data_IF_136837146988
#
_entry.id   IF_136837146988
#
_cell.length_a   1.000
_cell.length_b   1.000
_cell.length_c   1.000
_cell.angle_alpha   90.00
_cell.angle_beta   90.00
_cell.angle_gamma   90.00
#
_symmetry.space_group_name_H-M   'P 1'
#
loop_
_entity.id
_entity.type
_entity.pdbx_description
1 polymer ?
#
# COMPACT_ATOMS: atom_id res chain seq x y z
N UNK A 1 -11.15 -12.83 -1.39
CA UNK A 1 -10.70 -11.61 -0.73
C UNK A 1 -9.65 -12.03 0.12
N UNK A 2 -8.94 -11.56 0.46
CA UNK A 2 -7.59 -11.12 1.47
C UNK A 2 -7.50 -10.40 2.41
N UNK A 3 -7.87 -10.36 3.84
CA UNK A 3 -7.56 -9.36 4.72
C UNK A 3 -6.18 -9.58 5.01
N UNK A 4 -5.34 -8.67 4.82
CA UNK A 4 -3.61 -8.45 5.29
C UNK A 4 -3.58 -8.01 6.33
N UNK A 5 -4.74 -7.02 7.15
CA UNK A 5 -4.27 -6.04 7.83
C UNK A 5 -5.36 -4.84 8.59
N UNK A 6 -6.68 -5.23 8.47
CA UNK A 6 -7.96 -4.29 8.63
C UNK A 6 -7.73 -4.12 10.05
N UNK A 7 -7.49 -2.58 10.53
CA UNK A 7 -7.40 -2.03 11.75
C UNK A 7 -8.26 -2.79 12.94
N UNK A 8 -9.39 -2.83 13.10
CA UNK A 8 -10.26 -3.55 13.71
C UNK A 8 -10.43 -5.45 13.07
N UNK A 9 -10.48 -6.37 13.82
CA UNK A 9 -10.13 -7.78 13.36
C UNK A 9 -12.21 -7.40 13.07
N UNK A 10 -12.41 -8.42 11.78
CA UNK A 10 -13.58 -8.75 11.16
C UNK A 10 -13.38 -9.93 10.93
N UNK A 11 -14.42 -10.68 11.34
CA UNK A 11 -14.79 -12.19 10.47
C UNK A 11 -15.94 -11.89 9.32
N UNK A 12 -15.03 -12.32 8.20
CA UNK A 12 -16.12 -12.19 7.30
C UNK A 12 -16.41 -13.36 5.91
N UNK A 13 -16.90 -13.76 6.16
CA UNK A 13 -17.46 -15.07 4.68
C UNK A 13 -17.31 -14.74 3.69
N UNK A 14 -15.91 -15.99 3.16
CA UNK A 14 -15.28 -16.05 2.12
C UNK A 14 -14.15 -14.84 1.75
N UNK A 15 -13.89 -14.19 3.31
CA UNK A 15 -12.53 -13.37 3.34
C UNK A 15 -11.26 -14.59 3.91
N UNK A 16 -10.32 -14.34 3.58
CA UNK A 16 -9.01 -15.21 4.02
C UNK A 16 -8.38 -14.20 4.92
N UNK A 17 -8.39 -14.44 6.39
CA UNK A 17 -7.69 -13.13 7.44
C UNK A 17 -6.55 -13.93 7.50
N UNK A 18 -5.10 -13.29 7.39
CA UNK A 18 -3.68 -13.30 7.35
C UNK A 18 -3.51 -12.06 8.13
N UNK A 19 -4.19 -11.30 8.64
CA UNK A 19 -3.80 -10.25 9.59
C UNK A 19 -2.19 -10.11 10.14
N UNK A 20 -1.65 -9.47 9.30
CA UNK A 20 -0.14 -9.40 9.30
C UNK A 20 0.01 -8.07 10.43
N UNK A 21 -1.08 -7.08 10.97
CA UNK A 21 -0.85 -6.03 11.72
C UNK A 21 -2.45 -5.72 11.87
N UNK A 22 -2.61 -4.54 12.61
CA UNK A 22 -3.38 -3.68 12.60
C UNK A 22 -3.71 -2.27 11.80
N UNK A 23 -3.70 -2.65 10.54
CA UNK A 23 -2.89 -1.60 9.74
C UNK A 23 -1.45 -1.58 9.26
N UNK A 24 -1.15 -0.44 8.60
CA UNK A 24 0.60 -0.02 8.70
C UNK A 24 0.51 0.72 9.59
N UNK A 25 1.72 1.27 9.87
CA UNK A 25 2.09 2.35 10.86
C UNK A 25 1.93 3.69 9.67
N UNK A 26 2.30 4.88 10.55
CA UNK A 26 2.00 6.57 9.57
C UNK A 26 3.80 6.83 8.97
N UNK A 27 3.61 6.01 8.04
CA UNK A 27 4.81 5.92 6.54
C UNK A 27 5.54 7.91 6.57
N UNK A 28 4.92 8.53 7.08
CA UNK A 28 5.36 9.92 7.40
C UNK A 28 6.49 9.65 8.73
N UNK A 29 6.00 9.20 9.57
CA UNK A 29 7.02 9.13 10.73
C UNK A 29 7.78 8.49 11.27
N UNK A 30 7.95 6.88 10.36
CA UNK A 30 8.70 5.81 10.26
C UNK A 30 8.46 4.87 9.25
N UNK A 31 9.28 3.70 9.20
CA UNK A 31 8.35 2.90 8.01
C UNK A 31 6.87 2.35 8.38
N UNK A 32 6.07 2.26 7.37
CA UNK A 32 5.02 1.59 7.55
C UNK A 32 4.86 0.03 7.83
N UNK A 33 5.73 -0.29 7.89
CA UNK A 33 5.80 -2.11 8.25
C UNK A 33 7.45 -2.64 9.13
N UNK A 34 7.52 -3.62 8.96
CA UNK A 34 8.52 -4.28 9.86
C UNK A 34 9.24 -5.05 8.10
N UNK A 35 10.23 -5.60 7.93
CA UNK A 35 10.79 -6.33 6.67
C UNK A 35 9.96 -7.75 6.30
N UNK A 36 9.53 -8.53 7.93
CA UNK A 36 9.09 -9.51 8.22
C UNK A 36 7.84 -9.64 7.73
N UNK A 37 6.59 -8.18 7.77
CA UNK A 37 5.82 -7.73 7.57
C UNK A 37 5.36 -7.66 5.89
N UNK A 38 6.70 -6.95 5.61
CA UNK A 38 6.33 -6.97 4.08
C UNK A 38 6.84 -8.11 3.45
N UNK A 39 7.25 -8.92 3.57
CA UNK A 39 7.44 -9.92 3.09
C UNK A 39 6.47 -11.32 3.20
N UNK A 40 5.88 -11.07 4.51
CA UNK A 40 4.63 -11.98 4.61
C UNK A 40 3.25 -11.08 3.57
N UNK A 41 3.34 -9.72 3.26
CA UNK A 41 2.35 -9.48 2.58
C UNK A 41 2.55 -9.87 1.07
N UNK A 42 4.14 -9.77 0.33
CA UNK A 42 3.99 -9.97 -1.03
C UNK A 42 4.16 -11.70 -1.20
N UNK A 43 4.20 -12.44 0.29
CA UNK A 43 3.79 -13.73 -0.09
C UNK A 43 2.09 -14.24 0.21
N UNK A 44 1.37 -13.62 0.85
CA UNK A 44 0.49 -13.48 0.23
C UNK A 44 0.01 -13.41 -1.32
N UNK A 45 0.00 -12.41 -1.47
CA UNK A 45 -0.11 -12.07 -3.01
C UNK A 45 0.43 -12.60 -3.99
N UNK A 46 1.49 -13.28 -3.62
CA UNK A 46 2.01 -14.78 -4.49
C UNK A 46 0.72 -16.16 -4.27
N UNK A 47 0.36 -16.33 -3.05
CA UNK A 47 -0.38 -17.36 -2.91
C UNK A 47 -1.76 -17.12 -3.12
N UNK A 48 -1.83 -15.97 -3.19
CA UNK A 48 -3.43 -15.79 -3.99
C UNK A 48 -3.21 -15.90 -5.64
N UNK A 49 -2.35 -15.91 -6.33
CA UNK A 49 -1.63 -16.26 -7.26
C UNK A 49 -1.69 -17.34 -8.01
N UNK A 50 -1.04 -18.51 -6.62
CA UNK A 50 -0.57 -19.98 -6.94
C UNK A 50 -2.33 -20.48 -6.64
N UNK A 51 -3.02 -20.13 -5.99
CA UNK A 51 -4.43 -20.66 -5.67
C UNK A 51 -5.56 -20.54 -6.80
N UNK A 52 -5.32 -19.22 -7.42
CA UNK A 52 -6.15 -19.26 -8.84
C UNK A 52 -5.54 -20.40 -9.98
N UNK A 53 -3.70 -20.30 -10.07
CA UNK A 53 -3.38 -21.08 -11.25
C UNK A 53 -3.71 -22.45 -10.63
N UNK A 54 -4.02 -23.50 -9.23
CA UNK A 54 -4.22 -24.39 -9.18
C UNK A 54 -5.67 -25.08 -9.32
N UNK A 55 -6.62 -23.79 -9.57
CA UNK A 55 -7.92 -24.00 -10.20
C UNK A 55 -8.11 -23.97 -11.65
N UNK A 56 -7.24 -23.51 -12.57
CA UNK A 56 -6.99 -23.81 -13.82
C UNK A 56 -7.22 -22.22 -14.22
N UNK A 57 -7.12 -20.97 -13.23
CA UNK A 57 -7.44 -19.55 -13.66
C UNK A 57 -6.49 -19.04 -14.50
N UNK A 58 -6.67 -18.76 -15.97
CA UNK A 58 -6.29 -17.98 -17.20
C UNK A 58 -5.76 -16.52 -16.83
N UNK A 59 -6.51 -15.81 -16.27
CA UNK A 59 -6.67 -14.40 -16.32
C UNK A 59 -6.99 -14.07 -14.32
N UNK A 60 -5.88 -13.47 -14.13
CA UNK A 60 -5.89 -13.20 -12.84
C UNK A 60 -5.85 -11.01 -12.65
N UNK A 61 -6.83 -10.84 -12.40
CA UNK A 61 -6.97 -9.52 -11.86
C UNK A 61 -6.88 -9.30 -10.32
N UNK A 62 -5.73 -8.09 -10.27
CA UNK A 62 -5.13 -7.68 -8.92
C UNK A 62 -6.35 -6.19 -8.15
N UNK A 63 -7.03 -6.39 -7.18
CA UNK A 63 -7.51 -5.12 -6.38
C UNK A 63 -7.08 -5.00 -5.41
N UNK A 64 -7.35 -3.80 -4.80
CA UNK A 64 -6.70 -3.51 -3.00
C UNK A 64 -8.02 -2.76 -2.62
N UNK A 65 -8.14 -2.82 -1.41
CA UNK A 65 -9.05 -1.54 -0.48
C UNK A 65 -8.54 -1.55 0.44
N UNK A 66 -8.26 0.27 0.66
CA UNK A 66 -7.81 0.50 2.29
C UNK A 66 -7.73 2.42 2.39
N UNK A 67 -8.55 2.69 3.09
CA UNK A 67 -8.33 4.39 3.41
C UNK A 67 -7.47 4.78 3.37
N UNK A 68 -6.36 5.79 2.60
CA UNK A 68 -5.63 6.30 2.37
C UNK A 68 -4.38 6.00 2.17
N UNK A 69 -4.70 4.50 1.12
CA UNK A 69 -3.76 3.66 0.39
C UNK A 69 -3.39 4.56 -0.54
N UNK A 70 -4.13 5.16 -1.53
CA UNK A 70 -3.65 6.24 -2.67
C UNK A 70 -2.70 6.94 -1.90
N UNK A 71 -2.04 7.69 -0.50
CA UNK A 71 -0.80 8.51 -0.30
C UNK A 71 -0.04 7.57 -0.08
N UNK A 72 0.28 5.93 -0.04
CA UNK A 72 1.36 5.29 -0.11
C UNK A 72 1.50 5.09 -1.36
N UNK A 73 0.73 4.68 -1.88
CA UNK A 73 0.48 4.05 -3.80
C UNK A 73 1.36 5.35 -4.32
N UNK A 74 0.88 7.01 -4.31
CA UNK A 74 1.82 7.80 -4.61
C UNK A 74 2.98 8.17 -4.16
N UNK A 75 3.78 7.88 -3.29
CA UNK A 75 4.60 7.37 -2.73
C UNK A 75 5.80 7.11 -3.37
N UNK A 76 4.90 5.56 -3.07
CA UNK A 76 6.04 4.45 -4.01
C UNK A 76 5.87 5.14 -5.66
N UNK A 77 5.25 5.63 -6.21
CA UNK A 77 5.21 5.89 -7.36
C UNK A 77 6.10 7.25 -7.94
N UNK A 78 6.37 8.15 -6.84
CA UNK A 78 7.04 9.13 -6.88
C UNK A 78 8.14 8.54 -7.05
N UNK A 79 8.94 7.56 -6.06
CA UNK A 79 10.25 6.80 -6.04
C UNK A 79 10.75 6.13 -6.57
N UNK A 80 9.88 5.73 -7.03
CA UNK A 80 10.53 4.35 -8.79
C UNK A 80 10.55 5.59 -9.87
N UNK A 81 9.63 6.26 -9.66
CA UNK A 81 9.49 7.09 -11.43
C UNK A 81 10.38 8.57 -11.07
N UNK A 82 10.74 8.83 -10.01
CA UNK A 82 11.55 9.52 -10.14
C UNK A 82 11.04 11.26 -10.13
N UNK A 83 9.73 11.53 -9.85
CA UNK A 83 8.86 12.29 -10.10
C UNK A 83 8.53 12.67 -8.71
N UNK A 84 8.08 14.16 -9.27
CA UNK A 84 7.49 15.45 -8.38
C UNK A 84 6.36 14.77 -7.67
N UNK A 85 5.83 14.82 -6.45
CA UNK A 85 4.18 14.63 -5.48
C UNK A 85 3.46 15.39 -6.70
N UNK A 86 3.57 16.41 -6.84
CA UNK A 86 2.02 17.22 -7.21
C UNK A 86 1.89 16.68 -8.54
N UNK A 87 2.68 15.80 -9.23
CA UNK A 87 2.70 15.10 -10.90
C UNK A 87 1.46 13.92 -10.45
N UNK A 88 1.73 13.35 -9.31
CA UNK A 88 1.19 12.12 -9.13
C UNK A 88 0.07 12.23 -7.93
N UNK A 89 0.03 12.97 -7.52
CA UNK A 89 -1.36 13.29 -6.44
C UNK A 89 -2.09 13.74 -6.84
N UNK A 90 -3.89 12.98 -6.62
CA UNK A 90 -4.77 13.11 -6.88
C UNK A 90 -5.74 13.47 -5.78
N UNK A 91 -7.42 13.70 -6.04
CA UNK A 91 -7.79 13.59 -4.95
C UNK A 91 -8.29 12.17 -4.36
N UNK A 92 -7.58 11.27 -4.49
CA UNK A 92 -8.56 9.92 -4.31
C UNK A 92 -10.00 9.78 -4.47
N UNK A 93 -10.26 9.19 -2.99
CA UNK A 93 -11.65 9.56 -2.77
C UNK A 93 -12.51 10.67 -2.58
N UNK A 94 -12.06 11.85 -3.58
CA UNK A 94 -12.80 13.20 -3.08
C UNK A 94 -12.52 14.52 -2.50
N UNK A 95 -11.02 13.91 -2.19
CA UNK A 95 -10.06 15.89 -1.53
C UNK A 95 -10.76 16.73 -2.75
N UNK A 96 -10.90 18.02 -1.92
CA UNK A 96 -10.66 19.04 -2.25
C UNK A 96 -9.06 19.91 -2.41
N UNK A 97 -8.85 20.89 -3.58
CA UNK A 97 -8.06 21.56 -3.83
C UNK A 97 -6.84 21.75 -2.34
N UNK A 98 -7.46 22.34 -1.29
CA UNK A 98 -6.89 22.40 -0.22
C UNK A 98 -6.36 20.98 0.52
N UNK A 99 -7.15 19.91 0.32
CA UNK A 99 -6.82 18.54 0.66
C UNK A 99 -5.45 17.64 -0.27
N UNK A 100 -5.56 17.99 -1.41
CA UNK A 100 -4.72 17.87 -2.65
C UNK A 100 -3.72 18.28 -2.28
N UNK A 101 -3.16 19.85 -1.79
CA UNK A 101 -2.21 20.25 -1.66
C UNK A 101 -1.69 19.78 0.03
N UNK A 102 -2.53 19.67 1.05
CA UNK A 102 -2.10 18.94 2.10
C UNK A 102 -1.28 17.37 2.07
N UNK A 103 -1.67 16.59 0.77
CA UNK A 103 -1.33 15.03 0.51
C UNK A 103 -0.38 15.12 0.25
N UNK A 104 -0.29 16.13 -0.91
CA UNK A 104 1.24 16.65 -1.60
C UNK A 104 2.58 16.86 -0.31
N UNK A 105 2.00 17.68 0.72
CA UNK A 105 2.88 18.21 1.31
C UNK A 105 3.28 16.92 2.33
N UNK A 106 2.21 15.99 2.77
CA UNK A 106 2.57 15.00 3.80
C UNK A 106 3.18 14.13 2.78
N UNK A 107 3.19 13.45 1.41
CA UNK A 107 4.16 12.71 1.03
C UNK A 107 5.20 13.49 0.39
N UNK A 108 5.83 14.50 0.28
CA UNK A 108 6.98 14.58 0.24
C UNK A 108 7.73 14.81 1.39
N UNK A 109 7.35 15.01 2.82
CA UNK A 109 7.73 15.02 4.02
C UNK A 109 8.45 13.70 4.11
N UNK A 110 7.64 12.14 3.63
CA UNK A 110 7.85 10.90 3.93
C UNK A 110 8.81 10.09 2.96
N UNK A 111 8.74 11.07 2.00
CA UNK A 111 9.65 10.77 0.76
C UNK A 111 11.07 11.27 1.00
N UNK A 112 11.02 12.43 1.94
CA UNK A 112 12.35 13.02 2.43
C UNK A 112 12.88 11.92 4.02
N UNK A 113 11.88 11.82 4.43
CA UNK A 113 12.76 10.62 5.80
C UNK A 113 13.32 9.51 4.90
N UNK A 114 12.54 9.17 3.88
CA UNK A 114 12.86 7.96 3.53
C UNK A 114 13.89 7.45 1.90
N UNK A 115 14.47 8.76 1.80
CA UNK A 115 15.11 9.09 0.74
C UNK A 115 16.38 7.95 0.78
N UNK A 116 17.08 7.80 1.88
CA UNK A 116 18.46 6.53 2.22
C UNK A 116 18.06 5.23 1.56
N UNK A 117 16.59 5.22 1.37
CA UNK A 117 15.98 3.84 0.91
C UNK A 117 16.01 3.70 -0.48
N UNK A 118 15.71 4.97 -1.74
CA UNK A 118 15.70 5.31 -2.57
C UNK A 118 16.03 4.45 -3.39
N UNK A 119 15.42 3.49 -4.46
CA UNK A 119 16.17 2.50 -5.66
C UNK A 119 15.91 1.30 -5.26
N UNK A 120 15.58 1.18 -3.90
CA UNK A 120 15.44 -0.49 -3.58
C UNK A 120 13.94 -0.31 -3.61
N UNK A 121 13.01 -0.93 -4.53
CA UNK A 121 11.29 -1.35 -4.16
C UNK A 121 10.90 -1.98 -3.48
N UNK A 122 11.80 -2.91 -2.29
CA UNK A 122 11.39 -3.49 -0.84
C UNK A 122 11.71 -2.47 0.25
N UNK A 123 12.34 -1.56 0.33
CA UNK A 123 12.86 -0.36 1.61
C UNK A 123 12.16 1.10 1.38
#
# INVERSE_FOLDING_TARGET
>A
MVDLGTVSPMDLPGVRHLRIGAGTANFVDGPAMTVEQGLAALQAGRDSVLRAKAVGTELFIGGEMGIGNTAAASAVACSVLECAAPLLVGPGTGLNAEGIVHKTRVIERALALHAEHAGDPLQ
#
